data_IF_302429532608
#
_entry.id   IF_302429532608
#
_cell.length_a   1.000
_cell.length_b   1.000
_cell.length_c   1.000
_cell.angle_alpha   90.00
_cell.angle_beta   90.00
_cell.angle_gamma   90.00
#
_symmetry.space_group_name_H-M   'P 1'
#
loop_
_entity.id
_entity.type
_entity.pdbx_description
1 polymer ?
#
# COMPACT_ATOMS: atom_id res chain seq x y z
N UNK A 1 -29.67 46.12 -39.65
CA UNK A 1 -28.43 45.92 -40.03
C UNK A 1 -27.78 46.32 -39.17
N UNK A 2 -27.08 45.41 -38.44
CA UNK A 2 -26.66 44.45 -37.87
C UNK A 2 -25.99 44.95 -36.50
N UNK A 3 -25.44 43.86 -35.26
CA UNK A 3 -26.18 42.45 -34.93
C UNK A 3 -25.45 42.30 -33.39
N UNK A 4 -25.91 41.70 -32.67
CA UNK A 4 -25.72 40.71 -31.42
C UNK A 4 -24.14 40.21 -31.65
N UNK A 5 -23.45 40.31 -30.46
CA UNK A 5 -22.02 39.80 -29.57
C UNK A 5 -22.36 39.71 -28.84
N UNK A 6 -22.57 38.28 -27.62
CA UNK A 6 -21.79 37.20 -27.52
C UNK A 6 -20.16 37.50 -27.04
N UNK A 7 -19.87 36.73 -26.01
CA UNK A 7 -19.97 35.76 -25.05
C UNK A 7 -18.66 36.03 -23.64
N UNK A 8 -19.07 35.63 -22.88
CA UNK A 8 -18.11 35.31 -21.71
C UNK A 8 -16.72 34.46 -22.16
N UNK A 9 -15.84 35.15 -21.03
CA UNK A 9 -14.30 34.33 -21.84
C UNK A 9 -14.50 33.54 -20.45
N UNK A 10 -14.63 33.08 -19.31
CA UNK A 10 -14.07 32.27 -18.11
C UNK A 10 -12.86 31.83 -18.51
N UNK A 11 -11.63 32.11 -18.48
CA UNK A 11 -10.76 31.01 -18.30
C UNK A 11 -10.57 30.06 -16.88
N UNK A 12 -11.51 29.10 -17.48
CA UNK A 12 -11.28 28.11 -16.46
C UNK A 12 -10.34 27.07 -16.65
N UNK A 13 -9.21 26.84 -15.91
CA UNK A 13 -8.01 26.18 -15.67
C UNK A 13 -8.02 25.28 -15.98
N UNK A 14 -8.00 24.39 -16.88
CA UNK A 14 -7.69 23.04 -17.14
C UNK A 14 -7.05 22.02 -16.68
N UNK A 15 -7.60 22.49 -15.04
CA UNK A 15 -6.70 21.22 -14.34
C UNK A 15 -6.41 19.69 -15.30
N UNK A 16 -5.47 19.82 -16.21
CA UNK A 16 -5.39 18.39 -16.48
C UNK A 16 -4.52 17.37 -15.19
N UNK A 17 -5.75 16.49 -15.14
CA UNK A 17 -5.87 15.38 -14.31
C UNK A 17 -5.28 14.39 -15.03
N UNK A 18 -3.36 14.36 -14.90
CA UNK A 18 -2.70 13.31 -15.56
C UNK A 18 -3.36 12.04 -15.21
N UNK A 19 -4.32 11.49 -16.08
CA UNK A 19 -5.14 10.20 -15.78
C UNK A 19 -3.96 9.19 -16.15
N UNK A 20 -2.91 8.38 -14.49
CA UNK A 20 -2.16 7.96 -14.95
C UNK A 20 -2.66 6.87 -15.33
N UNK A 21 -1.53 6.16 -16.60
CA UNK A 21 -1.75 5.03 -17.72
C UNK A 21 -1.94 3.96 -16.34
N UNK A 22 -3.56 3.20 -16.76
CA UNK A 22 -4.19 2.35 -15.72
C UNK A 22 -3.20 1.45 -16.07
N UNK A 23 -2.19 1.14 -15.57
CA UNK A 23 -1.28 -0.15 -15.01
C UNK A 23 -2.43 -1.14 -15.43
N UNK A 24 -2.15 -2.09 -16.20
CA UNK A 24 -2.99 -3.19 -16.32
C UNK A 24 -1.97 -4.43 -15.97
N UNK A 25 -1.21 -4.29 -16.54
CA UNK A 25 -0.18 -6.05 -16.22
C UNK A 25 0.63 -5.36 -14.87
N UNK A 26 0.72 -6.46 -14.00
CA UNK A 26 0.83 -6.42 -12.77
C UNK A 26 1.97 -7.62 -12.62
N UNK A 27 2.87 -7.67 -11.90
CA UNK A 27 3.90 -9.07 -11.40
C UNK A 27 3.86 -8.78 -9.94
N UNK A 28 2.82 -10.08 -8.86
CA UNK A 28 3.01 -10.51 -7.93
C UNK A 28 4.12 -10.21 -6.77
N UNK A 29 3.37 -9.85 -5.76
CA UNK A 29 4.45 -9.92 -4.68
C UNK A 29 3.55 -10.48 -3.68
N UNK A 30 4.11 -11.85 -3.33
CA UNK A 30 3.08 -12.50 -2.25
C UNK A 30 3.63 -13.03 -0.68
N UNK A 31 3.06 -12.31 0.22
CA UNK A 31 3.25 -12.67 1.50
C UNK A 31 2.48 -13.17 2.57
N UNK A 32 3.05 -14.49 3.13
CA UNK A 32 2.54 -14.58 4.06
C UNK A 32 2.22 -14.79 5.36
N UNK A 33 1.87 -14.23 6.47
CA UNK A 33 1.72 -14.21 7.57
C UNK A 33 0.97 -14.96 8.38
N UNK A 34 2.32 -15.52 8.93
CA UNK A 34 2.41 -16.79 10.05
C UNK A 34 1.56 -16.88 11.20
N UNK A 35 1.53 -17.99 11.99
CA UNK A 35 1.18 -17.98 13.50
C UNK A 35 1.99 -17.40 14.42
N UNK A 36 1.85 -16.43 15.38
CA UNK A 36 2.67 -15.49 15.80
C UNK A 36 1.80 -15.49 17.72
N UNK A 37 2.93 -14.40 18.27
CA UNK A 37 1.88 -13.53 19.54
C UNK A 37 3.02 -11.92 19.50
N UNK A 38 2.23 -11.13 20.44
CA UNK A 38 3.07 -10.20 20.57
C UNK A 38 4.18 -10.26 21.40
N UNK A 39 5.02 -11.35 22.16
CA UNK A 39 6.18 -11.33 22.55
C UNK A 39 7.30 -11.65 21.42
N UNK A 40 6.59 -12.85 20.41
CA UNK A 40 7.11 -13.57 19.51
C UNK A 40 7.33 -13.05 18.19
N UNK A 41 6.49 -12.06 17.91
CA UNK A 41 6.04 -11.65 16.53
C UNK A 41 5.54 -12.68 15.76
N UNK A 42 4.70 -12.09 14.08
CA UNK A 42 4.70 -12.75 13.53
C UNK A 42 5.78 -13.62 12.79
N UNK A 43 5.86 -14.74 12.12
CA UNK A 43 6.80 -14.80 11.22
C UNK A 43 6.23 -14.43 9.70
N UNK A 44 7.20 -13.81 8.92
CA UNK A 44 6.83 -13.35 7.73
C UNK A 44 7.39 -14.16 6.37
N UNK A 45 6.49 -14.71 5.47
CA UNK A 45 7.26 -15.32 4.36
C UNK A 45 7.13 -14.20 3.29
N UNK A 46 8.17 -13.87 1.99
CA UNK A 46 7.76 -13.77 0.74
C UNK A 46 7.80 -15.13 0.21
N UNK A 47 6.36 -15.30 -0.48
CA UNK A 47 6.19 -16.80 -0.90
C UNK A 47 6.48 -16.99 -2.31
N UNK A 48 5.83 -15.61 -3.20
CA UNK A 48 6.54 -15.51 -4.50
C UNK A 48 7.00 -14.04 -4.79
N UNK A 49 8.04 -13.45 -5.57
CA UNK A 49 8.11 -12.27 -5.95
C UNK A 49 9.44 -12.47 -7.16
N UNK A 50 9.40 -11.42 -7.88
CA UNK A 50 9.84 -11.05 -8.95
C UNK A 50 11.63 -11.24 -8.65
N UNK A 51 11.86 -10.48 -7.11
CA UNK A 51 13.34 -10.53 -7.12
C UNK A 51 13.80 -11.92 -6.59
N UNK A 52 12.62 -12.77 -5.75
CA UNK A 52 13.25 -13.90 -4.78
C UNK A 52 12.51 -13.59 -3.44
N UNK A 53 12.42 -15.01 -2.80
CA UNK A 53 12.03 -15.21 -1.56
C UNK A 53 12.34 -14.78 -0.58
N UNK A 54 12.27 -14.23 0.61
CA UNK A 54 12.64 -13.68 2.09
C UNK A 54 11.79 -14.26 3.14
N UNK A 55 12.68 -14.39 4.61
CA UNK A 55 11.78 -14.69 5.65
C UNK A 55 12.33 -13.47 6.58
N UNK A 56 11.06 -12.95 7.11
CA UNK A 56 11.25 -11.88 8.16
C UNK A 56 10.69 -12.53 9.24
N UNK A 57 10.04 -11.27 10.46
CA UNK A 57 9.38 -11.14 11.65
C UNK A 57 8.75 -9.99 11.64
N UNK A 58 7.37 -9.68 11.69
CA UNK A 58 6.74 -8.36 11.98
C UNK A 58 6.46 -8.39 13.18
N UNK A 59 7.06 -7.43 13.77
CA UNK A 59 6.94 -6.59 14.92
C UNK A 59 5.53 -5.37 15.27
N UNK A 60 4.60 -6.03 15.31
CA UNK A 60 3.35 -4.85 15.57
C UNK A 60 3.58 -3.83 17.11
N UNK A 61 3.09 -2.37 16.61
CA UNK A 61 3.36 -1.72 17.73
C UNK A 61 2.52 -2.21 19.20
N UNK A 62 1.22 -2.39 18.81
CA UNK A 62 0.36 -2.99 19.78
C UNK A 62 -0.44 -4.37 19.71
N UNK A 63 -1.24 -4.50 20.09
CA UNK A 63 -2.46 -6.13 20.06
C UNK A 63 -2.80 -5.95 19.06
N UNK A 64 -3.24 -6.85 17.49
CA UNK A 64 -3.97 -7.11 16.29
C UNK A 64 -5.50 -6.11 16.57
N UNK A 65 -5.78 -6.59 17.84
CA UNK A 65 -7.36 -5.69 18.32
C UNK A 65 -7.19 -4.32 18.73
N UNK A 66 -6.20 -3.78 19.44
CA UNK A 66 -5.81 -1.85 19.50
C UNK A 66 -5.92 -1.87 18.07
N UNK A 67 -5.12 -2.23 17.21
CA UNK A 67 -4.75 -1.99 16.25
C UNK A 67 -5.87 -1.44 15.18
N UNK A 68 -6.79 -2.57 15.22
CA UNK A 68 -8.04 -2.62 14.23
C UNK A 68 -8.92 -1.30 15.23
N UNK A 69 -9.49 -1.12 16.74
CA UNK A 69 -10.11 -0.24 17.24
C UNK A 69 -9.45 1.11 16.78
N UNK A 70 -7.97 1.25 16.74
CA UNK A 70 -7.46 3.10 16.59
C UNK A 70 -7.69 3.41 15.20
N UNK A 71 -7.88 2.29 14.09
CA UNK A 71 -8.80 2.56 12.82
C UNK A 71 -9.54 3.00 12.74
N UNK A 72 -10.90 2.87 13.95
CA UNK A 72 -11.82 3.48 13.65
C UNK A 72 -11.96 4.70 13.52
N UNK A 73 -12.87 5.86 12.76
CA UNK A 73 -13.05 7.64 12.53
C UNK A 73 -12.11 8.02 12.60
N UNK A 74 -10.81 7.66 11.80
CA UNK A 74 -9.61 8.22 11.19
C UNK A 74 -9.75 9.19 10.07
N UNK A 75 -9.70 10.32 10.50
CA UNK A 75 -9.65 11.06 9.20
C UNK A 75 -8.40 11.27 8.49
N UNK A 76 -8.26 11.79 6.89
CA UNK A 76 -7.80 11.57 6.05
C UNK A 76 -6.12 11.64 6.32
N UNK A 77 -5.85 12.69 7.56
CA UNK A 77 -4.37 12.53 8.22
C UNK A 77 -4.03 11.33 9.31
N UNK A 78 -5.00 10.82 10.11
CA UNK A 78 -4.87 9.88 10.72
C UNK A 78 -4.80 8.56 9.91
N UNK A 79 -5.80 8.25 8.95
CA UNK A 79 -5.34 7.02 8.12
C UNK A 79 -4.04 6.68 7.70
N UNK A 80 -3.25 8.35 6.95
CA UNK A 80 -1.91 8.40 6.27
C UNK A 80 -0.82 7.79 7.56
N UNK A 81 -0.79 8.39 9.01
CA UNK A 81 0.21 7.99 9.84
C UNK A 81 -0.23 6.87 10.24
N UNK A 82 -1.38 6.08 10.57
CA UNK A 82 -1.82 4.95 10.69
C UNK A 82 -0.76 3.76 9.49
N UNK A 83 -1.05 3.87 8.37
CA UNK A 83 -0.84 3.62 7.04
C UNK A 83 0.44 3.13 7.04
N UNK A 84 1.10 4.15 7.31
CA UNK A 84 2.60 4.54 7.29
C UNK A 84 3.49 3.31 8.60
N UNK A 85 3.28 3.68 9.43
CA UNK A 85 3.31 2.42 10.89
C UNK A 85 2.78 1.17 10.48
N UNK A 86 2.27 0.53 9.76
CA UNK A 86 1.64 -0.66 9.31
C UNK A 86 2.52 -0.90 7.75
N UNK A 87 3.11 0.13 7.45
CA UNK A 87 4.29 0.02 5.98
C UNK A 87 5.61 -0.23 6.91
N UNK A 88 5.76 0.97 7.74
CA UNK A 88 7.02 0.41 7.82
C UNK A 88 7.54 -0.99 9.01
N UNK A 89 6.21 -1.67 9.27
CA UNK A 89 6.08 -2.74 10.36
C UNK A 89 6.02 -3.71 9.52
N UNK A 90 5.94 -4.08 8.22
CA UNK A 90 5.89 -5.05 7.36
C UNK A 90 7.09 -4.84 6.38
N UNK A 91 6.78 -3.58 5.74
CA UNK A 91 7.34 -4.04 4.48
C UNK A 91 9.09 -2.37 4.16
N UNK A 92 8.80 -1.52 5.40
CA UNK A 92 10.12 -0.60 5.72
C UNK A 92 11.57 -1.40 6.02
N UNK A 93 11.48 -2.12 7.21
CA UNK A 93 12.51 -2.23 7.55
C UNK A 93 13.35 -3.13 7.84
N UNK A 94 12.50 -4.70 7.23
CA UNK A 94 12.80 -5.74 7.02
C UNK A 94 13.76 -6.38 6.40
N UNK A 95 14.30 -7.82 6.24
CA UNK A 95 14.23 -8.82 5.43
C UNK A 95 13.69 -8.82 4.05
N UNK A 96 12.37 -8.76 4.46
CA UNK A 96 11.02 -8.71 3.64
C UNK A 96 10.87 -7.20 2.32
N UNK A 97 11.16 -6.40 3.32
CA UNK A 97 11.12 -5.10 2.58
C UNK A 97 12.18 -4.74 1.79
N UNK A 98 13.82 -5.11 2.03
CA UNK A 98 14.59 -5.66 0.99
C UNK A 98 14.05 -6.09 -0.41
N UNK A 99 13.42 -7.24 -0.02
CA UNK A 99 12.68 -8.31 -1.27
C UNK A 99 11.32 -7.33 -1.82
N UNK A 100 10.76 -6.93 -1.14
CA UNK A 100 9.81 -5.78 -1.69
C UNK A 100 10.41 -4.82 -2.87
N UNK A 101 11.34 -4.18 -2.28
CA UNK A 101 12.06 -3.00 -2.86
C UNK A 101 12.80 -3.14 -4.29
N UNK A 102 13.37 -4.37 -3.83
CA UNK A 102 14.15 -4.96 -5.22
C UNK A 102 13.08 -5.72 -6.65
N UNK A 103 12.03 -6.35 -6.04
CA UNK A 103 10.97 -6.21 -6.99
C UNK A 103 10.34 -5.34 -7.44
N UNK A 104 9.90 -4.32 -6.99
CA UNK A 104 9.77 -2.63 -7.28
C UNK A 104 10.47 -2.64 -8.13
N UNK A 105 11.61 -2.35 -8.12
CA UNK A 105 12.99 -2.20 -9.01
C UNK A 105 12.38 -3.07 -10.19
N UNK A 106 12.37 -4.34 -10.11
CA UNK A 106 12.03 -4.73 -11.43
C UNK A 106 10.91 -5.10 -11.94
N UNK A 107 9.55 -4.96 -11.76
CA UNK A 107 8.18 -4.37 -11.88
C UNK A 107 8.49 -2.95 -12.85
N UNK A 108 9.17 -1.99 -12.18
CA UNK A 108 9.54 -0.47 -12.78
C UNK A 108 9.93 -0.65 -14.21
N UNK A 109 11.87 -1.52 -13.99
CA UNK A 109 11.83 -1.52 -15.30
C UNK A 109 11.25 -2.35 -16.60
N UNK A 110 10.44 -3.17 -16.22
CA UNK A 110 9.53 -4.38 -17.41
C UNK A 110 7.93 -2.37 -17.37
N UNK A 111 8.25 -1.66 -17.20
CA UNK A 111 7.06 -1.00 -16.81
C UNK A 111 5.51 -1.41 -16.59
N UNK A 112 5.68 -2.46 -15.67
CA UNK A 112 4.68 -2.97 -14.90
C UNK A 112 4.34 -2.42 -13.44
N UNK A 113 2.84 -2.71 -12.77
CA UNK A 113 2.64 -2.26 -11.44
C UNK A 113 3.22 -3.50 -10.62
N UNK A 114 3.69 -3.44 -9.48
CA UNK A 114 3.54 -4.28 -8.40
C UNK A 114 2.47 -4.45 -7.19
N UNK A 115 1.47 -5.51 -7.37
CA UNK A 115 0.30 -6.02 -6.58
C UNK A 115 1.14 -6.79 -5.50
N UNK A 116 1.23 -5.90 -4.30
CA UNK A 116 1.31 -6.78 -3.53
C UNK A 116 -0.23 -7.83 -2.81
N UNK A 117 -0.12 -9.00 -2.38
CA UNK A 117 -0.86 -10.02 -1.77
C UNK A 117 -0.75 -10.47 -0.71
N UNK A 118 -1.45 -10.40 0.47
CA UNK A 118 -1.27 -11.12 1.75
C UNK A 118 -2.33 -12.12 1.85
N UNK A 119 -1.48 -13.31 2.30
CA UNK A 119 -1.96 -14.38 2.81
C UNK A 119 -2.06 -14.17 4.59
N UNK A 120 -3.27 -14.45 4.63
CA UNK A 120 -3.19 -14.36 6.74
C UNK A 120 -3.38 -15.95 7.14
N UNK A 121 -2.67 -16.13 7.72
CA UNK A 121 -2.46 -17.52 8.06
C UNK A 121 -2.88 -17.05 9.41
N UNK A 122 -2.31 -16.44 10.79
CA UNK A 122 -3.18 -16.23 12.09
C UNK A 122 -4.52 -15.14 11.70
N UNK A 123 -5.23 -15.84 12.35
CA UNK A 123 -6.71 -15.43 12.34
C UNK A 123 -7.10 -13.63 12.69
N UNK A 124 -5.86 -13.77 14.12
CA UNK A 124 -5.54 -12.30 14.85
C UNK A 124 -4.95 -11.23 13.84
N UNK A 125 -4.55 -11.66 12.99
CA UNK A 125 -4.05 -10.38 12.16
C UNK A 125 -4.82 -10.12 10.77
N UNK A 126 -6.10 -10.56 10.60
CA UNK A 126 -7.35 -10.79 9.83
C UNK A 126 -8.26 -9.46 10.27
N UNK A 127 -7.80 -8.67 11.31
CA UNK A 127 -8.92 -8.14 11.75
C UNK A 127 -8.03 -6.63 11.89
N UNK A 128 -6.58 -6.61 11.24
CA UNK A 128 -6.05 -4.92 10.84
C UNK A 128 -6.34 -5.01 9.48
N UNK A 129 -6.87 -3.64 9.16
CA UNK A 129 -7.27 -3.05 7.97
C UNK A 129 -6.01 -2.68 7.53
N UNK A 130 -5.47 -3.83 6.55
CA UNK A 130 -4.84 -4.32 5.52
C UNK A 130 -4.38 -3.52 4.52
N UNK A 131 -5.85 -2.81 3.87
CA UNK A 131 -6.27 -1.92 2.96
C UNK A 131 -5.40 -0.26 3.41
N UNK A 132 -5.50 -0.19 4.50
CA UNK A 132 -5.00 1.24 5.10
C UNK A 132 -3.17 1.54 4.76
N UNK A 133 -2.44 0.29 4.40
CA UNK A 133 -0.99 0.41 3.89
C UNK A 133 -0.88 1.74 3.16
N UNK A 134 -0.07 2.50 3.89
CA UNK A 134 0.40 3.57 3.01
C UNK A 134 1.49 3.71 2.57
N UNK A 135 1.66 3.89 1.21
CA UNK A 135 3.16 4.03 0.83
C UNK A 135 3.63 5.77 0.56
N UNK A 136 4.59 6.21 1.46
CA UNK A 136 4.51 7.96 1.01
C UNK A 136 5.50 7.82 -0.27
N UNK A 137 6.20 7.11 -1.01
CA UNK A 137 7.15 7.14 -2.23
C UNK A 137 6.08 7.43 -3.46
N UNK A 138 4.50 6.46 -3.47
CA UNK A 138 3.30 7.15 -4.12
C UNK A 138 2.51 8.43 -3.38
N UNK A 139 2.55 8.69 -2.26
CA UNK A 139 1.45 9.19 -2.00
C UNK A 139 0.06 8.26 -1.72
N UNK A 140 -0.13 7.53 -1.53
CA UNK A 140 -1.38 6.28 -1.82
C UNK A 140 -1.48 5.03 -1.00
N UNK A 141 -2.11 4.75 -0.48
CA UNK A 141 -2.61 3.67 -0.10
C UNK A 141 -2.75 2.05 -0.99
N UNK A 142 -2.01 1.26 -0.55
CA UNK A 142 -2.04 -0.39 -1.41
C UNK A 142 -3.15 -0.85 -2.21
N UNK A 143 -4.07 -0.56 -1.70
CA UNK A 143 -5.68 -0.82 -1.84
C UNK A 143 -5.89 -0.25 -3.20
N UNK A 144 -5.62 0.75 -3.42
CA UNK A 144 -6.10 1.96 -4.46
C UNK A 144 -4.77 2.04 -5.10
N UNK A 145 -3.88 1.03 -5.72
CA UNK A 145 -3.07 1.08 -6.93
C UNK A 145 -2.90 0.62 -7.96
#
# INVERSE_FOLDING_TARGET
MPARFAGAVTLSTLSQQIARPMITDYLDFEVELGPGDAASGWPVSVVQSPAGNERGMLRLSAAPDQLALAAQGLDGAGARRYGQELFDALLGHSPVGSSYTESLGVANALGKGLRVRLRIVDPALAVIPWELIYEQRFGEFMALS
#
